data_IF_936426714592
#
_entry.id   IF_936426714592
#
_cell.length_a   1.000
_cell.length_b   1.000
_cell.length_c   1.000
_cell.angle_alpha   90.00
_cell.angle_beta   90.00
_cell.angle_gamma   90.00
#
_symmetry.space_group_name_H-M   'P 1'
#
loop_
_entity.id
_entity.type
_entity.pdbx_description
1 polymer ?
#
# COMPACT_ATOMS: atom_id res chain seq x y z
N UNK A 1 -0.86 -25.65 25.99
CA UNK A 1 -1.15 -27.65 26.63
C UNK A 1 -0.19 -28.54 26.05
N UNK A 2 1.15 -28.51 27.48
CA UNK A 2 2.06 -29.33 27.16
C UNK A 2 1.70 -30.35 28.73
N UNK A 3 0.93 -31.78 28.21
CA UNK A 3 0.91 -32.82 28.73
C UNK A 3 1.86 -33.49 28.25
N UNK A 4 3.29 -33.51 28.57
CA UNK A 4 3.75 -34.57 28.55
C UNK A 4 3.90 -35.46 29.65
N UNK A 5 3.49 -36.47 29.72
CA UNK A 5 3.24 -37.87 31.02
C UNK A 5 4.74 -37.98 30.73
N UNK A 6 5.38 -37.56 32.08
CA UNK A 6 7.07 -38.58 32.38
C UNK A 6 6.52 -39.85 32.68
N UNK A 7 6.47 -40.98 31.58
CA UNK A 7 6.74 -41.87 31.65
C UNK A 7 8.01 -42.45 32.40
N UNK A 8 7.85 -42.35 33.48
CA UNK A 8 9.08 -42.53 34.49
C UNK A 8 9.39 -44.24 33.58
N UNK A 9 10.08 -44.58 32.93
CA UNK A 9 10.40 -45.80 32.49
C UNK A 9 11.52 -45.92 33.34
N UNK A 10 10.44 -47.96 33.76
CA UNK A 10 11.48 -48.36 34.87
C UNK A 10 12.73 -48.97 33.87
N UNK A 11 13.03 -48.60 32.93
CA UNK A 11 14.35 -49.26 32.35
C UNK A 11 15.28 -49.00 32.51
N UNK A 12 15.93 -47.98 33.67
CA UNK A 12 17.00 -47.73 34.05
C UNK A 12 17.13 -48.34 35.35
N UNK A 13 16.11 -48.68 36.06
CA UNK A 13 15.59 -49.02 37.23
C UNK A 13 16.38 -50.68 36.93
N UNK A 14 15.02 -51.34 36.30
CA UNK A 14 15.58 -52.41 35.45
C UNK A 14 16.47 -52.76 34.93
N UNK A 15 17.72 -52.22 34.28
CA UNK A 15 18.85 -52.34 33.75
C UNK A 15 19.71 -52.22 35.17
N UNK A 16 19.45 -51.60 35.83
CA UNK A 16 20.76 -51.21 37.21
C UNK A 16 20.58 -52.66 37.58
N UNK A 17 19.25 -53.11 38.04
CA UNK A 17 19.09 -54.41 38.46
C UNK A 17 19.35 -55.68 38.17
N UNK A 18 19.83 -55.63 36.41
CA UNK A 18 20.22 -56.79 35.58
C UNK A 18 21.87 -56.92 36.03
N UNK A 19 22.08 -55.78 35.97
CA UNK A 19 23.70 -55.37 36.15
C UNK A 19 24.17 -56.00 36.79
N UNK A 20 23.44 -55.38 38.26
CA UNK A 20 23.91 -55.89 39.82
C UNK A 20 23.83 -57.41 40.45
N UNK A 21 22.94 -58.55 39.90
CA UNK A 21 22.07 -59.68 39.59
C UNK A 21 24.05 -60.11 39.09
N UNK A 22 24.41 -59.39 38.16
CA UNK A 22 25.42 -59.95 37.26
C UNK A 22 26.84 -59.61 37.61
N UNK A 23 26.72 -58.46 38.86
CA UNK A 23 28.36 -58.35 39.34
C UNK A 23 29.01 -59.68 40.40
N UNK A 24 30.05 -59.61 40.53
CA UNK A 24 30.95 -60.09 41.48
C UNK A 24 31.24 -59.73 43.02
N UNK A 25 30.81 -60.91 43.95
CA UNK A 25 30.73 -60.78 45.17
C UNK A 25 32.06 -59.41 45.71
N UNK A 26 33.16 -59.77 45.21
CA UNK A 26 34.19 -58.43 44.93
C UNK A 26 33.22 -57.22 44.07
N UNK A 27 32.34 -57.22 43.61
CA UNK A 27 32.49 -56.15 42.55
C UNK A 27 30.90 -55.37 43.53
N UNK A 28 30.75 -56.32 44.00
CA UNK A 28 29.61 -55.95 45.13
C UNK A 28 30.33 -55.33 46.35
N UNK A 29 30.80 -55.62 46.50
CA UNK A 29 31.35 -55.29 48.17
C UNK A 29 32.20 -53.93 47.59
N UNK A 30 32.96 -53.91 46.83
CA UNK A 30 33.35 -52.47 46.53
C UNK A 30 32.50 -51.18 45.82
N UNK A 31 31.15 -51.97 45.11
CA UNK A 31 30.33 -51.01 45.26
C UNK A 31 29.59 -50.16 46.49
N UNK A 32 28.93 -51.69 47.41
CA UNK A 32 28.72 -51.30 48.80
C UNK A 32 29.55 -50.33 49.88
N UNK A 33 30.99 -50.25 49.52
CA UNK A 33 31.94 -49.58 50.37
C UNK A 33 32.26 -48.32 49.82
N UNK A 34 31.72 -47.78 48.26
CA UNK A 34 32.31 -46.48 48.15
C UNK A 34 30.82 -45.93 47.37
N UNK A 35 30.96 -44.48 47.76
CA UNK A 35 29.82 -43.47 47.04
C UNK A 35 30.24 -43.31 45.75
N UNK A 36 31.58 -43.37 45.51
CA UNK A 36 32.16 -43.02 43.99
C UNK A 36 31.97 -44.09 43.12
N UNK A 37 32.12 -45.16 43.70
CA UNK A 37 31.76 -46.28 42.64
C UNK A 37 30.03 -46.58 42.25
N UNK A 38 29.38 -46.18 43.40
CA UNK A 38 27.68 -45.83 43.16
C UNK A 38 27.70 -44.79 42.03
N UNK A 39 28.11 -43.96 42.19
CA UNK A 39 27.98 -42.65 41.54
C UNK A 39 28.41 -42.86 40.00
N UNK A 40 29.38 -43.92 39.80
CA UNK A 40 30.05 -44.16 38.45
C UNK A 40 29.07 -45.49 37.71
N UNK A 41 28.77 -46.38 38.67
CA UNK A 41 27.62 -46.91 38.48
C UNK A 41 26.36 -46.89 38.15
N UNK A 42 25.83 -45.72 38.23
CA UNK A 42 24.86 -44.86 38.17
C UNK A 42 24.92 -43.76 36.94
N UNK A 43 26.37 -43.55 36.65
CA UNK A 43 26.43 -42.95 35.54
C UNK A 43 26.30 -43.76 34.50
N UNK A 44 26.67 -45.23 34.30
CA UNK A 44 27.13 -46.32 33.43
C UNK A 44 25.91 -46.41 32.86
N UNK A 45 24.49 -46.51 33.94
CA UNK A 45 23.26 -46.25 33.07
C UNK A 45 22.93 -45.47 32.18
N UNK A 46 22.60 -46.61 31.09
CA UNK A 46 22.55 -46.41 29.15
C UNK A 46 21.39 -45.25 29.54
N UNK A 47 20.33 -45.00 30.39
CA UNK A 47 18.94 -44.10 30.25
C UNK A 47 20.04 -42.52 30.72
N UNK A 48 21.22 -42.48 31.95
CA UNK A 48 21.48 -41.53 32.18
C UNK A 48 22.87 -40.86 31.47
N UNK A 49 23.07 -41.90 30.49
CA UNK A 49 24.10 -41.07 29.37
C UNK A 49 23.31 -40.58 28.17
N UNK A 50 22.05 -40.88 28.12
CA UNK A 50 21.41 -41.07 26.81
C UNK A 50 20.82 -39.46 27.15
N UNK A 51 20.18 -38.65 28.42
CA UNK A 51 20.16 -37.95 29.02
C UNK A 51 21.35 -37.22 29.33
N UNK A 52 22.86 -37.26 29.13
CA UNK A 52 23.36 -36.32 29.51
C UNK A 52 24.00 -35.63 27.68
N UNK A 53 24.12 -36.65 26.43
CA UNK A 53 24.12 -36.80 25.49
C UNK A 53 23.02 -35.61 24.88
N UNK A 54 21.76 -35.86 25.34
CA UNK A 54 20.57 -35.09 25.07
C UNK A 54 21.25 -33.46 25.68
N UNK A 55 21.34 -33.10 26.54
CA UNK A 55 21.76 -31.97 27.51
C UNK A 55 22.96 -31.29 26.64
N UNK A 56 24.00 -32.04 26.43
CA UNK A 56 25.09 -31.73 25.51
C UNK A 56 24.64 -31.18 24.41
N UNK A 57 23.82 -31.97 23.42
CA UNK A 57 23.34 -31.43 22.23
C UNK A 57 22.50 -30.51 22.14
N UNK A 58 21.69 -30.68 23.18
CA UNK A 58 20.87 -28.96 23.69
C UNK A 58 21.62 -27.72 23.83
N UNK A 59 23.08 -28.00 24.38
CA UNK A 59 23.56 -27.37 24.93
C UNK A 59 24.50 -26.40 23.83
N UNK A 60 25.20 -27.29 23.05
CA UNK A 60 25.68 -26.97 21.26
C UNK A 60 24.45 -26.16 20.81
N UNK A 61 23.38 -26.69 20.49
CA UNK A 61 22.39 -26.19 19.64
C UNK A 61 22.07 -24.84 20.22
N UNK A 62 21.85 -24.51 21.57
CA UNK A 62 21.74 -22.87 22.12
C UNK A 62 22.70 -21.93 22.01
N UNK A 63 23.83 -22.33 22.13
CA UNK A 63 25.20 -21.87 22.04
C UNK A 63 24.82 -21.15 20.07
N UNK A 64 24.95 -22.65 19.35
CA UNK A 64 24.89 -22.50 18.18
C UNK A 64 23.75 -21.04 18.00
N UNK A 65 22.54 -21.08 18.19
CA UNK A 65 21.40 -20.18 17.66
C UNK A 65 21.56 -18.82 18.86
N UNK A 66 22.27 -18.99 19.97
CA UNK A 66 22.54 -17.74 20.51
C UNK A 66 23.72 -17.15 19.42
N UNK A 67 24.99 -17.48 19.00
CA UNK A 67 25.27 -16.75 18.03
C UNK A 67 25.02 -16.55 16.72
N UNK A 68 24.05 -17.22 16.20
CA UNK A 68 23.27 -17.12 15.15
C UNK A 68 22.73 -15.07 15.35
N UNK A 69 22.05 -15.48 16.49
CA UNK A 69 20.46 -14.34 17.02
C UNK A 69 21.77 -13.06 17.51
N UNK A 70 23.15 -13.15 17.81
CA UNK A 70 23.96 -12.16 17.82
C UNK A 70 24.19 -11.55 16.78
N UNK A 71 24.70 -12.47 15.78
CA UNK A 71 24.80 -11.88 14.10
C UNK A 71 23.75 -11.37 13.39
N UNK A 72 22.84 -11.60 13.31
CA UNK A 72 21.63 -11.41 12.63
C UNK A 72 21.05 -10.01 13.38
N UNK A 73 20.96 -10.13 14.73
CA UNK A 73 20.52 -8.24 15.45
C UNK A 73 21.26 -7.20 14.80
N UNK A 74 22.35 -6.77 14.63
CA UNK A 74 22.72 -5.85 13.98
C UNK A 74 22.45 -5.73 12.46
N UNK A 75 21.95 -6.53 11.37
CA UNK A 75 22.04 -6.93 10.16
C UNK A 75 20.39 -5.97 10.03
N UNK A 76 19.68 -6.96 10.84
CA UNK A 76 18.12 -6.71 11.35
C UNK A 76 18.12 -5.07 11.59
N UNK A 77 18.49 -4.70 12.24
CA UNK A 77 18.87 -3.30 13.24
C UNK A 77 18.95 -2.34 11.97
N UNK A 78 19.70 -2.64 11.66
CA UNK A 78 20.32 -1.48 10.14
C UNK A 78 19.39 -1.66 9.03
N UNK A 79 18.49 -3.32 8.94
CA UNK A 79 17.87 -2.92 7.65
C UNK A 79 16.74 -2.19 7.92
N UNK A 80 16.26 -2.18 9.43
CA UNK A 80 14.90 -1.86 9.90
C UNK A 80 15.13 -0.10 10.05
N UNK A 81 16.21 0.31 10.10
CA UNK A 81 16.42 1.95 10.15
C UNK A 81 16.58 2.25 8.81
N UNK A 82 16.99 1.59 7.67
CA UNK A 82 17.16 2.10 6.32
C UNK A 82 15.89 2.41 5.84
N UNK A 83 15.02 1.19 6.21
CA UNK A 83 13.35 1.11 5.72
C UNK A 83 12.75 2.22 6.42
N UNK A 84 12.78 2.73 7.63
CA UNK A 84 12.16 3.49 7.95
C UNK A 84 12.67 4.59 7.64
N UNK A 85 13.63 5.40 6.88
CA UNK A 85 14.33 6.59 6.70
C UNK A 85 13.81 6.57 4.83
N UNK A 86 13.95 5.24 4.09
CA UNK A 86 13.10 5.22 2.67
C UNK A 86 11.61 5.49 3.42
N UNK A 87 10.77 5.10 3.91
CA UNK A 87 9.57 5.60 4.59
C UNK A 87 9.05 6.79 5.29
N UNK A 88 10.19 7.53 5.75
CA UNK A 88 10.24 8.94 5.73
C UNK A 88 10.33 9.77 4.86
N UNK A 89 11.16 9.24 3.68
CA UNK A 89 11.52 10.15 2.54
C UNK A 89 10.53 10.16 1.53
N UNK A 90 10.21 8.58 1.45
CA UNK A 90 8.56 8.27 0.59
C UNK A 90 7.07 8.59 1.28
N UNK A 91 7.20 9.09 2.43
CA UNK A 91 6.08 10.39 2.79
C UNK A 91 6.30 12.06 2.46
N UNK A 92 6.84 11.84 2.90
CA UNK A 92 7.90 13.68 2.56
C UNK A 92 7.05 13.53 0.97
N UNK A 93 7.48 12.95 0.24
CA UNK A 93 7.53 12.95 -1.77
C UNK A 93 5.87 13.04 -1.57
N UNK A 94 5.14 12.08 -1.15
CA UNK A 94 3.83 12.33 -0.63
C UNK A 94 2.75 13.20 -0.51
N UNK A 95 3.79 13.66 0.47
CA UNK A 95 3.43 14.95 0.97
C UNK A 95 3.17 16.05 0.46
N UNK A 96 4.79 16.34 -0.49
CA UNK A 96 4.35 16.97 -1.08
C UNK A 96 3.81 16.97 -2.72
N UNK A 97 3.59 15.85 -3.24
CA UNK A 97 2.88 15.55 -4.54
C UNK A 97 1.19 16.10 -4.59
N UNK A 98 0.53 15.36 -2.78
CA UNK A 98 -0.67 15.47 -2.40
C UNK A 98 -0.80 17.31 -2.29
N UNK A 99 -0.42 17.87 -2.00
CA UNK A 99 -0.10 19.44 -1.69
C UNK A 99 0.26 19.86 -3.38
N UNK A 100 1.06 19.93 -4.49
CA UNK A 100 0.85 19.99 -5.29
C UNK A 100 -0.48 19.64 -6.63
N UNK A 101 -0.66 18.60 -6.30
CA UNK A 101 -2.16 17.60 -6.60
C UNK A 101 -3.22 19.20 -6.18
N UNK A 102 -3.74 19.61 -5.04
CA UNK A 102 -4.44 20.04 -4.40
C UNK A 102 -4.28 21.41 -4.98
N UNK A 103 -3.09 22.30 -5.56
CA UNK A 103 -3.21 23.15 -5.48
C UNK A 103 -3.40 23.09 -6.76
N UNK A 104 -3.13 22.20 -8.14
CA UNK A 104 -3.17 21.82 -9.33
C UNK A 104 -5.01 21.42 -9.47
N UNK A 105 -5.52 20.95 -8.67
CA UNK A 105 -6.72 20.33 -8.50
C UNK A 105 -7.87 21.73 -8.14
N UNK A 106 -7.25 22.55 -7.21
CA UNK A 106 -8.25 24.13 -7.30
C UNK A 106 -8.18 25.28 -8.05
N UNK A 107 -6.52 24.86 -8.96
CA UNK A 107 -6.92 25.80 -10.43
C UNK A 107 -7.48 25.45 -11.25
N UNK A 108 -7.42 23.62 -11.26
CA UNK A 108 -8.41 23.22 -12.78
C UNK A 108 -9.97 23.38 -12.11
N UNK A 109 -10.15 23.13 -11.06
CA UNK A 109 -11.52 22.80 -10.84
C UNK A 109 -12.55 24.09 -10.64
N UNK A 110 -11.59 25.31 -10.91
CA UNK A 110 -12.48 26.81 -11.34
C UNK A 110 -12.59 26.50 -12.61
N UNK A 111 -11.91 25.96 -13.37
CA UNK A 111 -12.07 25.71 -14.73
C UNK A 111 -11.96 24.41 -15.51
N UNK A 112 -13.44 23.92 -15.02
CA UNK A 112 -13.97 22.03 -15.73
C UNK A 112 -14.31 22.70 -17.15
N UNK A 113 -13.73 21.75 -17.99
CA UNK A 113 -14.69 21.76 -19.61
C UNK A 113 -15.91 21.97 -19.31
N UNK A 114 -16.43 21.38 -18.52
CA UNK A 114 -18.31 21.02 -18.78
C UNK A 114 -18.68 22.60 -18.22
N UNK A 115 -17.63 23.28 -17.37
CA UNK A 115 -18.14 24.40 -16.81
C UNK A 115 -17.85 25.59 -17.63
N UNK A 116 -16.75 25.74 -18.29
CA UNK A 116 -16.67 26.15 -19.45
C UNK A 116 -17.41 26.65 -20.70
N UNK A 117 -17.90 25.39 -20.44
CA UNK A 117 -19.14 25.00 -22.08
C UNK A 117 -20.18 25.73 -21.50
N UNK A 118 -20.54 25.32 -20.49
CA UNK A 118 -22.05 26.28 -20.03
C UNK A 118 -21.90 27.28 -19.82
N UNK A 119 -20.93 28.22 -19.53
CA UNK A 119 -20.58 29.82 -19.34
C UNK A 119 -20.78 30.61 -20.76
N UNK A 120 -20.12 29.78 -22.48
CA UNK A 120 -20.19 29.79 -23.09
C UNK A 120 -21.49 29.62 -23.92
N UNK A 121 -22.50 28.57 -23.50
CA UNK A 121 -23.69 28.71 -23.92
C UNK A 121 -24.48 29.51 -23.19
N UNK A 122 -24.57 29.49 -21.90
CA UNK A 122 -25.07 31.02 -21.11
C UNK A 122 -24.66 32.11 -21.82
N UNK A 123 -23.58 32.78 -22.09
CA UNK A 123 -23.49 33.71 -22.99
C UNK A 123 -23.77 34.24 -24.35
N UNK A 124 -23.83 32.81 -25.23
CA UNK A 124 -24.71 33.24 -26.48
C UNK A 124 -26.02 33.24 -26.17
N UNK A 125 -26.69 32.42 -25.18
CA UNK A 125 -28.10 32.29 -24.85
C UNK A 125 -28.36 34.28 -24.06
N UNK A 126 -28.05 34.95 -23.92
CA UNK A 126 -27.84 36.02 -23.21
C UNK A 126 -27.97 37.00 -24.30
N UNK A 127 -27.00 36.78 -25.57
CA UNK A 127 -26.86 37.92 -25.99
C UNK A 127 -27.72 37.76 -27.53
N UNK A 128 -28.16 36.09 -27.85
CA UNK A 128 -29.18 36.14 -28.20
C UNK A 128 -30.44 36.73 -27.85
N UNK A 129 -30.65 36.49 -26.75
CA UNK A 129 -32.19 37.50 -25.45
C UNK A 129 -31.95 38.90 -26.34
N UNK A 130 -30.32 38.91 -26.07
CA UNK A 130 -30.55 40.92 -26.17
C UNK A 130 -30.46 41.29 -27.08
N UNK A 131 -29.85 40.76 -28.07
CA UNK A 131 -30.43 40.81 -29.83
C UNK A 131 -31.92 40.98 -30.35
N UNK A 132 -32.65 39.98 -29.47
CA UNK A 132 -34.88 39.95 -29.58
C UNK A 132 -34.85 41.28 -29.12
N UNK A 133 -34.39 41.59 -28.15
CA UNK A 133 -35.11 42.53 -27.12
C UNK A 133 -34.69 44.10 -28.15
N UNK A 134 -33.61 43.96 -28.50
CA UNK A 134 -32.87 45.68 -29.36
C UNK A 134 -34.05 45.25 -30.62
N UNK A 135 -34.35 44.23 -31.54
CA UNK A 135 -35.21 43.64 -32.71
C UNK A 135 -36.66 44.38 -32.30
N UNK A 136 -36.55 43.96 -30.94
CA UNK A 136 -38.82 44.39 -30.41
C UNK A 136 -38.60 45.84 -30.40
N UNK A 137 -37.38 46.24 -29.60
CA UNK A 137 -37.43 47.70 -29.24
C UNK A 137 -37.19 48.50 -30.57
N UNK A 138 -36.73 47.70 -31.49
CA UNK A 138 -36.91 48.61 -32.90
C UNK A 138 -38.20 48.90 -33.77
N UNK A 139 -39.32 47.83 -33.48
CA UNK A 139 -40.10 47.36 -34.28
C UNK A 139 -41.43 47.94 -33.52
N UNK A 140 -41.31 48.52 -32.44
CA UNK A 140 -41.93 49.16 -31.52
C UNK A 140 -41.99 50.16 -31.07
N UNK A 141 -40.82 50.84 -31.41
CA UNK A 141 -40.24 52.14 -31.16
C UNK A 141 -40.43 53.65 -32.16
N UNK A 142 -40.86 54.31 -32.00
CA UNK A 142 -40.99 55.52 -33.15
C UNK A 142 -39.58 55.84 -32.84
N UNK A 143 -38.39 55.78 -34.39
CA UNK A 143 -37.36 56.27 -34.28
C UNK A 143 -36.82 56.97 -35.27
N UNK A 144 -35.68 57.70 -35.27
CA UNK A 144 -35.34 59.05 -35.78
C UNK A 144 -34.09 58.21 -36.97
N UNK A 145 -33.86 59.01 -38.06
CA UNK A 145 -32.88 57.90 -39.09
C UNK A 145 -31.72 57.90 -38.79
N UNK A 146 -30.94 58.72 -37.41
CA UNK A 146 -29.65 58.26 -36.44
C UNK A 146 -29.61 57.10 -36.10
N UNK A 147 -30.93 56.70 -35.45
CA UNK A 147 -31.19 55.81 -34.32
C UNK A 147 -31.59 54.54 -35.47
N UNK A 148 -31.58 54.38 -36.35
CA UNK A 148 -32.34 53.19 -37.39
C UNK A 148 -30.29 52.86 -37.99
N UNK A 149 -29.51 53.82 -38.30
CA UNK A 149 -28.46 53.69 -38.73
C UNK A 149 -27.62 52.72 -37.31
N UNK A 150 -27.74 53.43 -36.08
CA UNK A 150 -26.91 53.07 -34.64
C UNK A 150 -27.81 51.77 -34.04
N UNK A 151 -28.96 50.99 -34.48
CA UNK A 151 -29.39 49.62 -34.68
C UNK A 151 -28.67 49.02 -35.65
N UNK A 152 -28.84 49.26 -36.65
CA UNK A 152 -28.44 47.93 -37.80
C UNK A 152 -27.04 47.98 -37.39
N UNK A 153 -25.98 49.04 -36.97
CA UNK A 153 -24.59 48.33 -36.84
C UNK A 153 -24.47 47.72 -35.49
N UNK A 154 -25.36 48.07 -34.16
CA UNK A 154 -25.24 47.64 -32.90
C UNK A 154 -25.84 45.65 -33.04
N UNK A 155 -27.13 45.45 -33.71
CA UNK A 155 -27.38 44.35 -34.17
C UNK A 155 -26.62 43.93 -34.51
N UNK A 156 -26.09 44.07 -36.00
CA UNK A 156 -25.47 42.86 -36.69
C UNK A 156 -23.98 42.41 -36.30
N UNK A 157 -23.45 43.64 -35.07
CA UNK A 157 -22.40 43.36 -34.09
C UNK A 157 -22.59 42.30 -33.25
N UNK A 158 -23.66 42.46 -32.51
CA UNK A 158 -24.40 41.58 -31.42
C UNK A 158 -24.80 40.08 -31.48
N UNK A 159 -25.54 40.17 -33.21
CA UNK A 159 -25.95 38.77 -33.66
C UNK A 159 -24.67 38.01 -34.35
N UNK A 160 -23.64 39.27 -34.92
CA UNK A 160 -22.20 37.75 -35.12
C UNK A 160 -21.47 37.59 -34.34
N UNK A 161 -21.40 38.64 -32.87
CA UNK A 161 -20.88 37.37 -32.06
C UNK A 161 -21.60 36.57 -31.01
N UNK A 162 -23.01 37.13 -31.53
CA UNK A 162 -23.66 35.28 -30.79
C UNK A 162 -23.67 34.03 -31.44
N UNK A 163 -23.33 34.34 -32.39
CA UNK A 163 -23.45 32.98 -33.66
C UNK A 163 -21.79 32.60 -33.64
N UNK A 164 -20.76 33.89 -33.36
CA UNK A 164 -19.87 33.19 -32.61
C UNK A 164 -19.30 32.57 -31.59
N UNK A 165 -19.99 32.73 -30.69
CA UNK A 165 -19.93 32.03 -29.59
C UNK A 165 -20.70 31.17 -29.49
N UNK A 166 -21.81 30.81 -30.17
CA UNK A 166 -22.61 29.56 -30.72
C UNK A 166 -21.61 28.20 -31.44
N UNK A 167 -20.96 28.70 -32.17
CA UNK A 167 -20.05 27.83 -32.68
C UNK A 167 -18.73 27.56 -32.22
N UNK A 168 -18.07 28.96 -31.07
CA UNK A 168 -17.18 28.19 -30.38
C UNK A 168 -17.24 27.22 -29.37
N UNK A 169 -19.03 27.23 -28.61
CA UNK A 169 -19.05 26.34 -27.58
C UNK A 169 -19.43 24.82 -28.25
N UNK A 170 -20.30 24.69 -29.59
CA UNK A 170 -20.49 23.96 -30.27
C UNK A 170 -19.33 23.02 -30.99
N UNK A 171 -17.90 23.55 -31.34
CA UNK A 171 -16.74 22.96 -31.44
C UNK A 171 -16.12 22.76 -30.45
N UNK A 172 -15.74 23.62 -29.25
CA UNK A 172 -15.51 22.82 -27.85
C UNK A 172 -16.10 21.83 -27.31
N UNK A 173 -17.35 21.47 -27.43
CA UNK A 173 -17.80 20.47 -27.37
C UNK A 173 -17.63 19.53 -28.14
N UNK A 174 -17.57 19.28 -29.36
CA UNK A 174 -16.85 18.64 -29.90
C UNK A 174 -15.42 17.71 -29.78
N UNK A 175 -14.54 18.86 -29.63
CA UNK A 175 -13.22 18.30 -29.05
C UNK A 175 -13.52 17.69 -27.69
N UNK A 176 -14.55 18.57 -27.03
CA UNK A 176 -14.33 17.70 -25.51
C UNK A 176 -14.75 16.03 -25.93
N UNK A 177 -15.64 15.77 -26.48
CA UNK A 177 -16.08 14.46 -27.01
C UNK A 177 -15.28 13.49 -27.83
N UNK A 178 -14.48 14.05 -28.51
CA UNK A 178 -13.12 13.26 -29.03
C UNK A 178 -11.94 13.08 -27.98
N UNK A 179 -11.67 14.24 -27.14
CA UNK A 179 -10.85 13.70 -26.37
C UNK A 179 -11.14 12.51 -25.10
N UNK A 180 -12.60 12.13 -24.57
CA UNK A 180 -13.05 10.94 -24.05
C UNK A 180 -12.84 9.93 -24.58
N UNK A 181 -13.29 9.98 -26.15
CA UNK A 181 -12.98 8.92 -26.92
C UNK A 181 -11.95 8.10 -27.28
N UNK A 182 -10.46 9.23 -27.23
CA UNK A 182 -9.35 8.92 -27.62
C UNK A 182 -8.70 8.49 -26.07
N UNK A 183 -8.84 8.87 -24.34
CA UNK A 183 -8.86 8.03 -23.45
C UNK A 183 -9.01 7.17 -23.23
N UNK A 184 -10.30 6.94 -23.49
CA UNK A 184 -11.08 5.23 -23.41
C UNK A 184 -10.46 4.19 -24.23
N UNK A 185 -9.38 4.80 -25.58
CA UNK A 185 -8.63 3.71 -26.44
C UNK A 185 -6.94 3.59 -25.41
N UNK A 186 -6.63 4.38 -25.12
CA UNK A 186 -5.79 4.21 -24.00
C UNK A 186 -5.59 3.72 -22.82
N UNK A 187 -6.34 3.80 -21.73
CA UNK A 187 -6.48 3.03 -20.77
C UNK A 187 -7.13 1.40 -21.30
N UNK A 188 -7.74 1.29 -22.33
CA UNK A 188 -7.62 0.20 -22.30
C UNK A 188 -6.83 -0.89 -22.92
N UNK A 189 -5.41 -0.12 -23.39
CA UNK A 189 -4.00 -0.75 -24.15
C UNK A 189 -3.54 -1.31 -22.39
N UNK A 190 -3.36 -0.25 -21.51
CA UNK A 190 -2.83 -0.60 -19.96
C UNK A 190 -2.98 -2.34 -19.60
N UNK A 191 -4.41 -1.83 -19.69
CA UNK A 191 -4.85 -3.25 -19.09
C UNK A 191 -4.44 -4.47 -19.78
N UNK A 192 -4.45 -4.42 -21.14
CA UNK A 192 -3.88 -5.41 -22.21
C UNK A 192 -2.42 -6.23 -21.77
N UNK A 193 -1.98 -5.41 -20.86
CA UNK A 193 -0.31 -5.57 -21.34
C UNK A 193 0.62 -5.64 -19.52
N UNK A 194 -0.32 -5.64 -18.60
CA UNK A 194 -0.09 -6.41 -16.90
C UNK A 194 -0.07 -7.47 -16.97
N UNK A 195 0.24 -8.51 -17.65
CA UNK A 195 -0.78 -9.57 -17.33
C UNK A 195 1.08 -10.81 -17.77
N UNK A 196 1.69 -10.64 -17.69
CA UNK A 196 3.20 -11.50 -17.61
C UNK A 196 4.36 -11.23 -17.00
#
# INVERSE_FOLDING_TARGET
MMNGYYNYNDGGLNEARSRINQMSFEDLKRLMNSDDEVTKFVRSLSELQQIETIKESLKENIKRLALCNLEQEPILIHEKQKLAQLHDELRKIKEKYDSIRGDYDDQTGETNPDMIYALLQTAASELERKTEETAEDFFYGEKTEEEVTDFERRFIEDRKRAHELKITAEKFHELMQMSQSTSYLYSNQHMRTGGY
#
